data_IF_411188118344
#
_entry.id   IF_411188118344
#
_cell.length_a   1.000
_cell.length_b   1.000
_cell.length_c   1.000
_cell.angle_alpha   90.00
_cell.angle_beta   90.00
_cell.angle_gamma   90.00
#
_symmetry.space_group_name_H-M   'P 1'
#
loop_
_entity.id
_entity.type
_entity.pdbx_description
1 polymer ?
#
# COMPACT_ATOMS: atom_id res chain seq x y z
N UNK A 1 8.37 -74.17 -5.91
CA UNK A 1 9.46 -73.93 -5.52
C UNK A 1 10.53 -72.65 -5.24
N UNK A 2 10.69 -71.34 -4.27
CA UNK A 2 10.21 -71.66 -2.68
C UNK A 2 9.99 -69.79 -2.47
N UNK A 3 9.60 -69.91 -1.36
CA UNK A 3 9.46 -68.39 -0.64
C UNK A 3 10.23 -67.40 -0.65
N UNK A 4 9.61 -66.37 -0.87
CA UNK A 4 9.97 -65.05 -0.56
C UNK A 4 9.60 -63.46 0.35
N UNK A 5 8.86 -64.08 1.68
CA UNK A 5 7.82 -63.37 2.03
C UNK A 5 8.74 -61.72 2.54
N UNK A 6 8.71 -60.75 1.97
CA UNK A 6 8.99 -59.66 2.90
C UNK A 6 7.79 -58.75 3.22
N UNK A 7 7.55 -58.06 4.24
CA UNK A 7 6.22 -57.84 5.09
C UNK A 7 6.34 -56.00 4.82
N UNK A 8 5.21 -55.35 4.34
CA UNK A 8 5.16 -54.19 4.09
C UNK A 8 4.84 -53.81 5.87
N UNK A 9 6.03 -52.89 5.78
CA UNK A 9 6.04 -51.70 7.20
C UNK A 9 5.92 -50.52 6.70
N UNK A 10 4.81 -50.00 7.43
CA UNK A 10 4.19 -48.83 7.34
C UNK A 10 5.42 -47.60 7.64
N UNK A 11 5.14 -45.91 6.38
CA UNK A 11 5.78 -45.00 7.14
C UNK A 11 4.63 -43.98 6.43
N UNK A 12 3.99 -43.88 7.33
CA UNK A 12 3.25 -42.89 7.62
C UNK A 12 4.35 -41.23 7.83
N UNK A 13 3.50 -39.91 7.74
CA UNK A 13 4.61 -38.22 7.71
C UNK A 13 5.23 -38.43 6.65
N UNK A 14 6.04 -37.11 5.73
CA UNK A 14 5.28 -35.82 6.26
C UNK A 14 4.59 -34.81 5.03
N UNK A 15 4.00 -34.16 5.39
CA UNK A 15 3.53 -32.72 4.79
C UNK A 15 4.66 -31.68 4.85
N UNK A 16 4.85 -31.29 4.08
CA UNK A 16 4.86 -29.80 4.01
C UNK A 16 5.43 -29.31 2.57
N UNK A 17 4.58 -27.99 1.97
CA UNK A 17 4.60 -26.76 1.27
C UNK A 17 6.23 -26.69 0.39
N UNK A 18 6.07 -26.76 -0.50
CA UNK A 18 6.87 -26.65 -1.86
C UNK A 18 6.45 -25.13 -2.71
N UNK A 19 6.23 -24.02 -2.00
CA UNK A 19 6.03 -22.53 -2.71
C UNK A 19 6.80 -21.40 -1.56
N UNK A 20 8.07 -22.17 -1.08
CA UNK A 20 8.97 -20.87 -0.53
C UNK A 20 10.21 -21.03 -1.46
N UNK A 21 10.21 -20.76 -2.50
CA UNK A 21 11.38 -20.94 -3.57
C UNK A 21 11.39 -19.65 -4.11
N UNK A 22 11.78 -18.49 -3.55
CA UNK A 22 11.40 -17.18 -4.44
C UNK A 22 11.53 -16.12 -3.71
N UNK A 23 12.17 -16.00 -2.18
CA UNK A 23 12.88 -14.68 -1.65
C UNK A 23 13.75 -14.96 -0.70
N UNK A 24 15.39 -14.58 -0.78
CA UNK A 24 16.33 -14.58 -0.20
C UNK A 24 16.30 -13.05 0.54
N UNK A 25 16.05 -12.92 1.86
CA UNK A 25 16.15 -11.75 2.27
C UNK A 25 15.22 -11.31 3.01
N UNK A 26 14.24 -11.11 3.70
CA UNK A 26 13.46 -10.88 4.28
C UNK A 26 14.42 -11.61 6.00
N UNK A 27 15.03 -10.85 6.85
CA UNK A 27 14.55 -11.21 8.02
C UNK A 27 13.49 -10.37 8.23
N UNK A 28 12.28 -11.36 8.77
CA UNK A 28 11.06 -10.87 9.14
C UNK A 28 11.25 -10.72 10.35
N UNK A 29 11.41 -9.61 10.51
CA UNK A 29 10.05 -8.75 11.95
C UNK A 29 8.88 -9.56 11.97
N UNK A 30 8.14 -10.08 13.00
CA UNK A 30 6.91 -10.69 11.96
C UNK A 30 5.88 -9.73 12.19
N UNK A 31 6.17 -8.68 11.80
CA UNK A 31 5.13 -7.40 10.86
C UNK A 31 4.43 -7.98 9.90
N UNK A 32 3.15 -7.88 10.56
CA UNK A 32 1.73 -8.27 9.24
C UNK A 32 2.08 -7.34 8.48
N UNK A 33 1.18 -7.88 7.22
CA UNK A 33 1.27 -6.58 6.18
C UNK A 33 -0.73 -6.62 5.96
N UNK A 34 -0.92 -4.87 6.34
CA UNK A 34 -1.82 -4.73 5.83
C UNK A 34 -2.57 -5.25 4.60
N UNK A 35 -4.18 -5.87 4.72
CA UNK A 35 -4.49 -6.82 3.81
C UNK A 35 -5.15 -5.43 2.99
N UNK A 36 -5.42 -4.53 1.90
CA UNK A 36 -5.04 -4.05 1.20
C UNK A 36 -5.43 -3.82 -0.29
N UNK A 37 -6.94 -3.74 -0.73
CA UNK A 37 -7.21 -4.21 -2.27
C UNK A 37 -6.28 -2.92 -3.15
N UNK A 38 -5.68 -3.67 -3.73
CA UNK A 38 -4.57 -3.23 -5.12
C UNK A 38 -5.44 -2.65 -6.40
N UNK A 39 -5.29 -1.37 -6.90
CA UNK A 39 -6.19 -0.96 -7.89
C UNK A 39 -5.12 -0.72 -9.59
N UNK A 40 -5.53 -0.36 -10.84
CA UNK A 40 -4.92 0.55 -11.34
C UNK A 40 -4.59 1.88 -11.09
N UNK A 41 -3.33 2.10 -11.12
CA UNK A 41 -3.30 3.61 -10.21
C UNK A 41 -3.54 4.94 -11.52
N UNK A 42 -4.45 5.66 -11.07
CA UNK A 42 -4.92 7.03 -12.08
C UNK A 42 -3.92 7.19 -12.86
N UNK A 43 -4.16 7.93 -14.27
CA UNK A 43 -3.03 8.46 -14.93
C UNK A 43 -2.80 10.19 -13.97
N UNK A 44 -1.78 10.13 -14.07
CA UNK A 44 -1.03 11.54 -13.75
C UNK A 44 -1.06 12.55 -14.83
N UNK A 45 -1.94 13.74 -14.15
CA UNK A 45 -1.93 14.54 -15.35
C UNK A 45 -0.71 15.26 -15.57
N UNK A 46 -0.09 15.43 -16.70
CA UNK A 46 1.13 15.95 -17.32
C UNK A 46 2.55 15.38 -16.66
N UNK A 47 2.54 13.78 -17.67
CA UNK A 47 3.91 13.47 -17.69
C UNK A 47 4.99 14.87 -18.54
N UNK A 48 5.05 15.77 -17.65
CA UNK A 48 6.34 16.45 -17.55
C UNK A 48 7.67 15.68 -17.76
N UNK A 49 8.98 16.02 -18.57
CA UNK A 49 9.94 14.39 -18.51
C UNK A 49 10.38 14.72 -17.09
N UNK A 50 11.21 14.18 -16.76
CA UNK A 50 11.77 13.94 -15.46
C UNK A 50 12.79 14.85 -15.08
N UNK A 51 13.00 16.24 -14.72
CA UNK A 51 13.38 17.02 -14.60
C UNK A 51 13.08 18.26 -13.90
N UNK A 52 13.09 18.43 -12.59
CA UNK A 52 13.28 19.90 -11.83
C UNK A 52 11.95 20.59 -11.72
N UNK A 53 11.35 20.14 -10.49
CA UNK A 53 11.20 21.05 -9.17
C UNK A 53 9.95 20.49 -8.14
N UNK A 54 10.23 20.41 -6.90
CA UNK A 54 9.85 20.35 -5.91
C UNK A 54 9.94 18.85 -5.31
N UNK A 55 10.89 18.58 -4.29
CA UNK A 55 10.55 17.04 -3.25
C UNK A 55 9.03 17.92 -2.43
N UNK A 56 8.49 16.66 -2.14
CA UNK A 56 7.43 16.97 -1.45
C UNK A 56 5.84 17.65 -1.79
N UNK A 57 5.47 17.64 -2.74
CA UNK A 57 4.12 18.14 -3.66
C UNK A 57 3.20 17.71 -3.06
N UNK A 58 2.38 18.83 -2.15
CA UNK A 58 1.08 18.54 -1.74
C UNK A 58 0.27 19.33 -3.07
N UNK A 59 -0.85 18.76 -3.69
CA UNK A 59 -1.16 19.31 -4.25
C UNK A 59 -3.23 19.22 -3.90
N UNK A 60 -4.01 20.36 -3.97
CA UNK A 60 -5.37 19.80 -3.84
C UNK A 60 -5.89 20.12 -5.49
N UNK A 61 -5.80 18.98 -6.05
CA UNK A 61 -6.41 18.44 -7.10
C UNK A 61 -7.50 17.52 -6.69
N UNK A 62 -8.74 18.19 -7.49
CA UNK A 62 -9.97 17.09 -7.49
C UNK A 62 -10.49 16.09 -8.77
N UNK A 63 -9.11 16.43 -9.28
CA UNK A 63 -9.02 15.62 -10.30
C UNK A 63 -9.50 14.03 -10.44
N UNK A 64 -8.97 13.36 -9.29
CA UNK A 64 -8.85 12.08 -8.71
C UNK A 64 -10.37 11.87 -7.64
N UNK A 65 -11.00 13.18 -8.01
CA UNK A 65 -12.40 12.92 -6.69
C UNK A 65 -12.35 13.65 -5.61
N UNK A 66 -13.70 13.48 -4.78
CA UNK A 66 -13.86 14.09 -3.39
C UNK A 66 -13.56 12.96 -2.33
N UNK A 67 -13.38 13.25 -1.23
CA UNK A 67 -13.54 12.28 -0.19
C UNK A 67 -14.62 13.19 1.18
N UNK A 68 -15.51 12.10 1.25
CA UNK A 68 -15.94 13.31 3.10
C UNK A 68 -15.00 13.30 3.83
N UNK A 69 -15.02 14.05 4.68
CA UNK A 69 -13.80 14.49 5.70
C UNK A 69 -14.04 13.29 6.88
N UNK A 70 -15.39 12.79 7.60
CA UNK A 70 -15.78 12.51 9.05
C UNK A 70 -15.05 11.09 8.13
N UNK A 71 -15.44 10.06 7.37
CA UNK A 71 -14.91 9.23 6.63
C UNK A 71 -13.83 9.21 6.75
N UNK A 72 -13.20 10.10 6.23
CA UNK A 72 -11.44 9.98 6.00
C UNK A 72 -10.73 10.26 7.21
N UNK A 73 -11.35 10.78 8.40
CA UNK A 73 -11.03 11.42 9.93
C UNK A 73 -10.87 9.50 10.20
N UNK A 74 -11.92 9.12 10.23
CA UNK A 74 -11.95 7.56 10.34
C UNK A 74 -10.97 6.94 9.83
N UNK A 75 -10.61 6.76 8.29
CA UNK A 75 -9.56 6.15 7.95
C UNK A 75 -8.25 6.38 8.28
N UNK A 76 -7.86 7.70 8.70
CA UNK A 76 -6.54 7.96 9.36
C UNK A 76 -6.55 7.20 10.32
N UNK A 77 -7.53 7.17 11.26
CA UNK A 77 -7.71 6.56 12.84
C UNK A 77 -7.47 5.03 12.17
N UNK A 78 -8.06 4.38 11.19
CA UNK A 78 -7.57 3.26 11.36
C UNK A 78 -6.00 3.03 10.75
N UNK A 79 -5.38 3.97 10.24
CA UNK A 79 -3.82 4.10 9.70
C UNK A 79 -3.47 3.86 11.08
N UNK A 80 -3.55 4.22 12.05
CA UNK A 80 -2.93 4.68 13.27
C UNK A 80 -2.96 2.95 14.14
N UNK A 81 -4.38 2.59 13.93
CA UNK A 81 -4.67 1.53 14.74
C UNK A 81 -3.26 0.36 14.09
N UNK A 82 -3.42 0.53 12.55
CA UNK A 82 -2.44 -0.62 11.90
C UNK A 82 -1.10 -0.07 12.15
N UNK A 83 -0.81 0.94 12.54
CA UNK A 83 0.81 1.28 12.22
C UNK A 83 1.80 0.76 12.11
N UNK A 84 1.63 -0.26 12.93
CA UNK A 84 3.20 -1.73 13.22
C UNK A 84 3.33 -2.43 12.13
N UNK A 85 2.18 -2.59 11.28
CA UNK A 85 1.50 -3.27 9.58
C UNK A 85 2.74 -2.46 8.72
N UNK A 86 2.93 -3.51 7.84
CA UNK A 86 3.39 -2.59 6.43
C UNK A 86 2.26 -2.89 5.30
N UNK A 87 2.24 -1.36 5.05
CA UNK A 87 1.40 -0.65 3.38
C UNK A 87 2.13 -1.35 2.71
N UNK A 88 1.62 -2.26 1.41
CA UNK A 88 2.08 -2.47 0.88
C UNK A 88 1.58 -1.73 -1.08
N UNK A 89 2.12 -1.35 -2.16
CA UNK A 89 1.46 -0.87 -3.40
C UNK A 89 2.15 -1.86 -4.39
N UNK A 90 1.35 -2.28 -5.14
CA UNK A 90 2.02 -3.34 -6.36
C UNK A 90 2.60 -2.60 -7.25
N UNK A 91 3.47 -2.85 -8.19
CA UNK A 91 3.71 -1.80 -9.26
C UNK A 91 2.96 -1.32 -10.23
N UNK A 92 2.79 -0.20 -10.39
CA UNK A 92 1.72 0.26 -11.54
C UNK A 92 -0.05 0.79 -11.01
N UNK A 93 0.00 0.33 -9.62
CA UNK A 93 -1.44 0.11 -8.66
C UNK A 93 -1.37 1.48 -7.53
N UNK A 94 -2.29 1.45 -7.10
CA UNK A 94 -2.44 1.98 -5.89
C UNK A 94 -3.35 1.51 -4.75
N UNK A 95 -2.90 1.20 -3.51
CA UNK A 95 -3.35 0.23 -2.60
C UNK A 95 -4.33 0.81 -1.43
N UNK A 96 -5.70 0.83 -1.30
CA UNK A 96 -6.56 1.11 -0.72
C UNK A 96 -6.25 0.77 0.77
N UNK A 97 -6.24 1.78 1.75
CA UNK A 97 -5.70 1.41 3.27
C UNK A 97 -6.78 1.79 3.89
N UNK A 98 -8.00 1.67 3.23
CA UNK A 98 -9.02 2.44 4.35
C UNK A 98 -9.84 1.31 4.61
N UNK A 99 -10.61 1.16 5.80
CA UNK A 99 -11.31 0.49 6.39
C UNK A 99 -13.12 1.01 5.85
N UNK A 100 -13.37 2.30 5.87
CA UNK A 100 -14.96 2.82 5.57
C UNK A 100 -14.98 3.14 4.65
N UNK A 101 -15.92 3.02 3.39
CA UNK A 101 -16.65 3.36 2.12
C UNK A 101 -16.64 4.77 2.42
N UNK A 102 -16.98 5.64 1.40
CA UNK A 102 -17.45 6.80 1.20
C UNK A 102 -16.16 7.89 0.85
N UNK A 103 -14.75 7.39 1.62
CA UNK A 103 -13.70 7.87 1.16
C UNK A 103 -12.19 7.05 1.65
N UNK A 104 -11.44 7.43 0.72
CA UNK A 104 -10.31 6.68 0.84
C UNK A 104 -8.95 7.19 0.71
N UNK A 105 -8.09 6.74 1.39
CA UNK A 105 -6.48 6.78 1.34
C UNK A 105 -6.16 6.25 0.61
N UNK A 106 -5.12 6.50 -0.81
CA UNK A 106 -4.62 5.50 -1.66
C UNK A 106 -3.05 6.09 -1.76
N UNK A 107 -2.05 4.72 -1.07
CA UNK A 107 -1.18 4.60 -1.13
C UNK A 107 -0.51 4.15 -2.95
N UNK A 108 -0.39 5.47 -3.86
CA UNK A 108 0.15 4.76 -5.12
C UNK A 108 1.39 4.51 -5.37
N UNK A 109 1.74 3.58 -6.45
CA UNK A 109 3.03 3.10 -6.88
C UNK A 109 3.53 3.53 -8.27
N UNK A 110 3.77 3.76 -8.89
CA UNK A 110 4.23 4.23 -10.50
C UNK A 110 4.95 3.81 -11.01
N UNK A 111 6.24 2.91 -10.27
CA UNK A 111 7.28 2.48 -10.31
C UNK A 111 6.81 1.05 -10.85
N UNK A 112 8.18 0.28 -11.53
CA UNK A 112 8.17 -1.32 -11.68
C UNK A 112 7.87 -1.89 -11.00
N UNK A 113 8.83 -1.93 -9.84
CA UNK A 113 8.43 -2.62 -8.62
C UNK A 113 7.58 -2.04 -7.49
N UNK A 114 7.24 -3.31 -6.59
CA UNK A 114 6.61 -3.25 -5.53
C UNK A 114 7.06 -2.24 -4.50
N UNK A 115 6.19 -1.36 -3.61
CA UNK A 115 6.72 -0.28 -2.48
C UNK A 115 6.50 -0.63 -1.41
N UNK A 116 7.19 -1.11 -0.02
CA UNK A 116 6.21 -1.41 1.08
C UNK A 116 6.83 -0.67 2.14
N UNK A 117 6.10 0.25 3.06
CA UNK A 117 6.41 0.80 3.83
C UNK A 117 5.66 0.67 5.13
N UNK A 118 6.06 0.98 6.68
CA UNK A 118 5.53 0.75 7.77
C UNK A 118 4.18 1.87 7.51
N UNK A 119 3.14 1.32 7.77
CA UNK A 119 2.31 2.30 7.79
C UNK A 119 1.95 3.52 8.61
N UNK A 120 2.74 3.63 9.51
CA UNK A 120 2.92 4.57 10.46
C UNK A 120 3.77 6.11 9.93
N UNK A 121 4.47 5.59 8.16
CA UNK A 121 5.13 6.43 7.55
C UNK A 121 3.68 7.00 6.60
N UNK A 122 2.81 6.44 6.61
CA UNK A 122 1.63 7.31 5.97
C UNK A 122 1.02 8.30 6.46
N UNK A 123 1.22 8.33 7.95
CA UNK A 123 0.03 8.85 8.70
C UNK A 123 0.16 10.08 8.30
N UNK A 124 1.08 10.85 8.97
CA UNK A 124 1.98 12.46 8.46
C UNK A 124 1.30 12.80 6.94
N UNK A 125 1.51 12.01 5.93
CA UNK A 125 1.16 12.09 4.61
C UNK A 125 -0.44 12.39 4.68
N UNK A 126 -0.81 11.46 4.72
CA UNK A 126 -2.11 11.94 5.16
C UNK A 126 -3.50 12.65 5.57
N UNK A 127 -2.48 13.08 6.75
CA UNK A 127 -2.86 14.07 7.56
C UNK A 127 -2.93 15.37 6.69
N UNK A 128 -2.05 15.62 6.56
CA UNK A 128 -1.26 16.72 5.88
C UNK A 128 -2.05 17.11 4.35
N UNK A 129 -2.76 15.90 3.91
CA UNK A 129 -3.19 16.04 2.40
C UNK A 129 -4.88 16.79 3.13
N UNK A 130 -5.51 15.47 4.17
CA UNK A 130 -6.52 15.65 4.88
C UNK A 130 -7.16 17.73 5.28
N UNK A 131 -5.89 17.80 6.08
CA UNK A 131 -5.64 18.90 6.90
C UNK A 131 -5.85 20.39 5.68
N UNK A 132 -4.57 20.24 4.79
CA UNK A 132 -4.72 21.48 3.84
C UNK A 132 -5.68 21.33 2.50
N UNK A 133 -6.27 20.62 2.01
CA UNK A 133 -7.02 20.19 1.05
C UNK A 133 -8.18 20.18 1.17
N UNK A 134 -9.32 21.04 1.56
CA UNK A 134 -10.36 20.99 2.16
C UNK A 134 -11.98 21.88 1.55
N UNK A 135 -12.57 21.42 1.20
CA UNK A 135 -13.94 22.28 0.49
C UNK A 135 -14.92 22.32 1.65
N UNK A 136 -14.91 23.82 2.06
CA UNK A 136 -15.65 24.12 3.04
C UNK A 136 -15.38 22.78 4.70
N UNK A 137 -16.36 22.32 5.28
CA UNK A 137 -16.72 21.28 6.76
C UNK A 137 -16.77 20.08 5.98
N UNK A 138 -16.69 19.50 4.86
CA UNK A 138 -17.58 18.05 3.95
C UNK A 138 -16.79 17.59 3.23
N UNK A 139 -15.57 17.91 2.07
CA UNK A 139 -15.01 17.27 1.88
C UNK A 139 -13.34 17.68 1.74
N UNK A 140 -12.42 16.59 1.56
CA UNK A 140 -11.42 17.36 1.67
C UNK A 140 -10.87 16.39 0.10
N UNK A 141 -9.62 16.26 -0.70
CA UNK A 141 -9.06 15.57 -1.85
C UNK A 141 -7.54 16.27 -2.30
N UNK A 142 -7.23 15.55 -3.05
CA UNK A 142 -5.82 16.17 -3.34
C UNK A 142 -4.76 14.48 -3.18
N UNK A 143 -3.82 14.83 -3.34
CA UNK A 143 -2.80 14.27 -3.32
C UNK A 143 -1.10 14.46 -2.86
N UNK A 144 -0.34 14.05 -2.45
CA UNK A 144 1.17 13.96 -2.10
C UNK A 144 1.87 13.11 -2.75
N UNK A 145 3.10 13.86 -3.35
CA UNK A 145 4.02 12.86 -3.94
C UNK A 145 4.99 13.29 -2.77
N UNK A 146 5.95 12.07 -2.30
CA UNK A 146 6.88 11.81 -1.65
C UNK A 146 7.73 10.80 -1.48
N UNK A 147 8.72 10.21 -0.67
CA UNK A 147 9.78 9.21 -1.06
C UNK A 147 9.46 8.20 0.15
N UNK A 148 9.46 6.95 0.04
CA UNK A 148 9.44 5.91 0.96
C UNK A 148 11.07 4.93 0.76
N UNK A 149 11.63 4.81 1.90
CA UNK A 149 12.58 3.86 2.01
C UNK A 149 11.94 2.43 1.92
N UNK A 150 12.27 1.79 0.18
CA UNK A 150 12.01 0.59 -0.18
C UNK A 150 13.27 -0.54 0.43
N UNK A 151 12.88 -1.42 1.40
CA UNK A 151 13.80 -2.22 2.15
C UNK A 151 15.19 -1.76 1.93
N UNK A 152 16.40 -1.65 1.62
CA UNK A 152 17.98 -1.16 2.16
C UNK A 152 18.28 -0.63 1.14
N UNK A 153 18.08 -0.54 -0.04
CA UNK A 153 18.56 0.01 -1.50
C UNK A 153 18.46 1.37 -2.03
N UNK A 154 17.29 2.00 -2.01
CA UNK A 154 16.68 3.60 -2.15
C UNK A 154 15.58 3.86 -1.68
N UNK A 155 15.64 5.63 -1.73
CA UNK A 155 14.37 6.33 -1.30
C UNK A 155 13.70 6.44 -3.47
N UNK A 156 12.28 5.75 -3.13
CA UNK A 156 11.59 5.18 -4.22
C UNK A 156 10.06 6.60 -3.61
N UNK A 157 9.88 7.09 -4.98
CA UNK A 157 8.83 7.83 -5.04
C UNK A 157 7.47 7.24 -4.98
N UNK A 158 6.57 7.66 -4.27
CA UNK A 158 4.97 7.31 -4.36
C UNK A 158 4.44 8.48 -4.29
N UNK A 159 3.27 8.01 -4.15
CA UNK A 159 1.73 9.32 -4.13
C UNK A 159 0.42 8.66 -3.11
N UNK A 160 0.61 9.86 -1.96
CA UNK A 160 -0.32 9.47 -1.32
C UNK A 160 -2.02 9.65 -1.74
N UNK A 161 -3.09 9.70 -2.08
CA UNK A 161 -3.93 10.24 -2.45
C UNK A 161 -5.49 10.09 -1.53
N UNK A 162 -6.12 11.04 -1.24
CA UNK A 162 -7.56 11.30 -0.77
C UNK A 162 -8.45 11.54 -1.43
N UNK A 163 -9.38 10.96 -1.89
CA UNK A 163 -10.17 10.43 -2.65
C UNK A 163 -11.45 9.90 -2.19
N UNK A 164 -12.46 9.32 -3.31
CA UNK A 164 -13.36 8.98 -3.02
C UNK A 164 -13.24 7.12 -2.85
N UNK A 165 -14.02 6.48 -2.96
CA UNK A 165 -14.03 5.12 -2.37
C UNK A 165 -13.37 4.14 -3.71
N UNK A 166 -14.05 4.67 -4.66
CA UNK A 166 -12.93 3.78 -6.07
C UNK A 166 -12.12 5.36 -7.02
N UNK A 167 -11.19 5.20 -6.53
CA UNK A 167 -10.57 5.45 -7.85
C UNK A 167 -10.94 5.39 -9.56
N UNK A 168 -11.47 6.86 -9.84
CA UNK A 168 -11.60 6.39 -11.32
C UNK A 168 -10.76 6.69 -12.83
#
# INVERSE_FOLDING_TARGET
>A
MLRGKFRPAWVILAITVCEALAYPNIARDASMVLDSPNFPAPALEGTAAPGKRAFESLKCDFSHGLAYIDPTAVNIDHLRDEKDAYCLARAGNCARLSYLNDSSIWFCNYNLDHISTKCENLIKPAQTVYQSCQIASQYTYGYLRSKIWNGTESEVDYYLLIGPELLA
#
